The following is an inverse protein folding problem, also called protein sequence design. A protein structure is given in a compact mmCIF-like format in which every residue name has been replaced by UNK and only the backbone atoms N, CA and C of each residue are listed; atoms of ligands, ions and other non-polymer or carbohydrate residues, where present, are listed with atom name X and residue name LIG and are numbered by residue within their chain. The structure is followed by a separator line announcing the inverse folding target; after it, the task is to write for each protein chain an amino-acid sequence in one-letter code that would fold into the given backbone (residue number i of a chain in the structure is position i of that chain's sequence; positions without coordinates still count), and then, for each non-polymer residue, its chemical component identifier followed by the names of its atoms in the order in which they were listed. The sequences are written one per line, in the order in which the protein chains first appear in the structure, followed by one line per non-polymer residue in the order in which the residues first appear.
data_IF_319615004228
#
_entry.id   IF_319615004228
#
_cell.length_a   1.000
_cell.length_b   1.000
_cell.length_c   1.000
_cell.angle_alpha   90.00
_cell.angle_beta   90.00
_cell.angle_gamma   90.00
#
_symmetry.space_group_name_H-M   'P 1'
#
loop_
_entity.id
_entity.type
_entity.pdbx_description
1 polymer ?
#
# COMPACT_ATOMS: atom_id res chain seq x y z
N UNK A 1 2.73 0.36 17.19
CA UNK A 1 2.60 0.70 15.83
C UNK A 1 1.61 1.36 15.12
N UNK A 2 1.68 2.15 14.01
CA UNK A 2 0.26 2.85 13.96
C UNK A 2 -0.42 1.87 12.31
N UNK A 3 0.17 1.14 12.33
CA UNK A 3 -1.06 -0.42 11.67
C UNK A 3 -1.34 -1.27 11.91
N UNK A 4 -1.25 -1.45 13.53
CA UNK A 4 -1.32 -3.00 14.01
C UNK A 4 -0.96 -3.95 13.71
N UNK A 5 0.10 -3.90 12.69
CA UNK A 5 0.63 -5.35 12.41
C UNK A 5 1.86 -5.50 13.48
N UNK A 6 1.81 -6.83 13.56
CA UNK A 6 3.34 -7.21 14.12
C UNK A 6 4.49 -7.29 12.97
N UNK A 7 5.82 -6.67 13.36
CA UNK A 7 6.67 -6.78 12.51
C UNK A 7 6.84 -7.88 12.12
N UNK A 8 7.44 -7.92 10.88
CA UNK A 8 7.77 -9.58 10.21
C UNK A 8 8.90 -9.99 11.13
N UNK A 9 9.93 -8.93 11.50
CA UNK A 9 11.10 -9.15 12.88
C UNK A 9 10.28 -8.47 14.20
N UNK A 10 9.26 -8.84 14.55
CA UNK A 10 8.56 -7.88 15.66
C UNK A 10 9.26 -7.93 17.10
N UNK A 11 10.60 -7.61 16.82
CA UNK A 11 11.38 -7.33 17.92
C UNK A 11 11.16 -5.71 17.79
N UNK A 12 10.76 -5.41 19.79
CA UNK A 12 11.25 -4.19 20.37
C UNK A 12 12.60 -4.75 20.82
N UNK A 13 13.38 -4.00 20.58
CA UNK A 13 14.82 -4.69 20.99
C UNK A 13 14.90 -4.42 22.24
N UNK A 14 14.56 -2.75 22.97
CA UNK A 14 14.95 -2.24 24.15
C UNK A 14 13.31 -0.94 24.01
N UNK A 15 13.59 -0.89 25.45
CA UNK A 15 12.84 0.56 25.89
C UNK A 15 13.68 1.39 26.27
N UNK A 16 13.54 2.54 25.59
CA UNK A 16 14.57 3.53 26.24
C UNK A 16 13.70 4.57 26.38
N UNK A 17 14.09 5.61 27.50
CA UNK A 17 13.47 6.75 28.26
C UNK A 17 14.52 7.73 27.09
N UNK A 18 14.32 8.69 26.16
CA UNK A 18 14.67 9.74 25.68
C UNK A 18 14.13 10.87 26.18
N UNK A 19 15.29 11.88 26.74
CA UNK A 19 15.35 13.20 26.79
C UNK A 19 16.03 14.15 25.49
N UNK A 20 14.24 14.56 24.86
CA UNK A 20 14.37 15.27 23.76
C UNK A 20 14.11 17.00 24.36
N UNK A 21 15.18 17.84 23.93
CA UNK A 21 15.36 19.12 24.38
C UNK A 21 14.25 19.47 22.76
N UNK A 22 12.95 20.03 22.42
CA UNK A 22 12.29 20.98 22.07
C UNK A 22 12.23 22.09 22.36
N UNK A 23 12.67 23.35 22.10
CA UNK A 23 12.47 24.57 21.93
C UNK A 23 13.12 25.30 23.77
N UNK A 24 14.05 24.38 24.34
CA UNK A 24 14.56 24.71 25.57
C UNK A 24 13.63 23.98 26.77
N UNK A 25 12.69 23.13 26.41
CA UNK A 25 12.12 22.40 27.08
C UNK A 25 12.17 21.14 26.88
N UNK A 26 12.83 20.70 28.21
CA UNK A 26 13.48 19.51 27.84
C UNK A 26 12.32 18.55 28.50
N UNK A 27 11.76 17.52 27.44
CA UNK A 27 10.94 16.30 27.87
C UNK A 27 11.70 15.03 28.02
N UNK A 28 11.30 13.83 29.18
CA UNK A 28 12.12 12.75 28.90
C UNK A 28 11.02 11.35 28.64
N UNK A 29 11.17 11.15 27.51
CA UNK A 29 9.79 10.08 26.78
C UNK A 29 10.46 8.52 26.72
N UNK A 30 9.37 7.65 27.05
CA UNK A 30 10.12 6.03 26.56
C UNK A 30 9.35 6.19 25.32
N UNK A 31 10.44 5.38 24.49
CA UNK A 31 10.45 5.22 23.04
C UNK A 31 10.20 3.90 23.20
N UNK A 32 9.87 3.11 22.09
CA UNK A 32 10.42 1.47 21.51
C UNK A 32 11.09 1.73 20.36
N UNK A 33 12.34 1.28 20.79
CA UNK A 33 13.14 1.15 19.48
C UNK A 33 12.93 0.42 18.42
N UNK A 34 13.04 0.41 17.19
CA UNK A 34 12.66 -0.27 16.11
C UNK A 34 13.66 0.09 14.72
N UNK A 35 13.91 -0.42 13.96
CA UNK A 35 14.44 0.13 12.45
C UNK A 35 13.23 0.64 12.20
N UNK A 36 13.33 1.74 11.73
CA UNK A 36 11.94 3.09 11.42
C UNK A 36 11.87 3.91 10.33
N UNK A 37 13.33 3.23 9.08
CA UNK A 37 13.65 3.59 8.09
C UNK A 37 14.89 4.97 8.36
N UNK A 38 14.60 5.77 7.72
CA UNK A 38 15.01 7.32 7.28
C UNK A 38 14.52 8.17 8.91
N UNK A 39 13.61 7.95 9.48
CA UNK A 39 13.08 8.61 10.31
C UNK A 39 13.61 8.76 11.41
N UNK A 40 13.91 9.71 12.52
CA UNK A 40 14.37 10.13 13.62
C UNK A 40 13.62 9.46 14.57
N UNK A 41 11.93 9.64 14.96
CA UNK A 41 11.15 9.00 15.77
C UNK A 41 9.89 9.07 14.86
N UNK A 42 8.83 8.26 15.84
CA UNK A 42 7.24 8.13 15.02
C UNK A 42 6.46 8.58 16.13
N UNK A 43 5.86 9.75 16.10
CA UNK A 43 4.54 10.14 17.34
C UNK A 43 3.65 9.27 17.46
N UNK A 44 3.02 8.32 18.32
CA UNK A 44 1.67 7.63 18.24
C UNK A 44 0.86 8.91 18.46
N UNK A 45 -0.68 8.24 18.46
CA UNK A 45 -1.58 9.47 18.41
C UNK A 45 -2.01 9.29 20.08
N UNK A 46 -2.31 8.43 20.94
CA UNK A 46 -1.86 8.78 22.14
C UNK A 46 -1.22 9.81 22.72
N UNK A 47 0.10 10.56 21.88
CA UNK A 47 1.00 11.15 21.97
C UNK A 47 0.43 12.61 21.53
N UNK A 48 -0.23 13.02 20.12
CA UNK A 48 -0.98 13.60 20.04
C UNK A 48 -2.13 14.27 20.94
N UNK A 49 -3.08 13.25 21.38
CA UNK A 49 -3.98 13.68 22.25
C UNK A 49 -3.37 14.33 23.32
N UNK A 50 -2.12 14.33 23.75
CA UNK A 50 -1.71 14.57 25.35
C UNK A 50 -1.33 16.18 24.63
N UNK A 51 -0.24 15.80 24.19
CA UNK A 51 0.42 17.25 23.69
C UNK A 51 -0.59 18.30 22.36
N UNK A 52 -1.00 17.85 21.97
CA UNK A 52 -2.35 18.56 21.38
C UNK A 52 -2.03 19.72 20.20
N UNK A 53 -1.04 19.69 19.31
CA UNK A 53 -0.43 19.81 18.42
C UNK A 53 -1.02 20.70 17.35
N UNK A 54 -1.22 21.88 17.04
CA UNK A 54 -1.51 22.26 15.94
C UNK A 54 -0.62 21.57 14.79
N UNK A 55 -1.55 21.21 13.99
CA UNK A 55 -1.39 20.35 12.49
C UNK A 55 -2.30 20.75 11.02
N UNK A 56 -1.20 21.20 10.64
CA UNK A 56 -1.46 21.52 9.42
C UNK A 56 -1.37 20.61 7.97
N UNK A 57 -2.57 19.88 7.68
CA UNK A 57 -2.50 19.48 7.12
C UNK A 57 -2.28 19.23 5.94
N UNK A 58 -2.26 20.25 5.13
CA UNK A 58 -2.46 21.05 3.92
C UNK A 58 -0.76 21.22 3.58
N UNK A 59 0.31 22.29 4.76
CA UNK A 59 1.42 22.49 5.09
C UNK A 59 2.22 21.14 4.98
N UNK A 60 1.64 19.97 5.63
CA UNK A 60 2.48 18.48 5.89
C UNK A 60 3.09 19.26 7.23
N UNK A 61 2.75 20.22 8.44
CA UNK A 61 3.24 20.92 9.21
C UNK A 61 2.66 20.19 11.04
N UNK A 62 3.46 20.04 11.51
CA UNK A 62 2.53 20.29 13.09
C UNK A 62 3.92 20.97 14.03
N UNK A 63 2.80 22.10 14.58
CA UNK A 63 3.36 23.19 15.58
C UNK A 63 2.68 22.88 17.48
N UNK A 64 3.80 22.61 18.11
CA UNK A 64 3.40 22.39 19.65
C UNK A 64 2.89 23.70 20.23
N UNK A 65 1.80 23.93 21.12
CA UNK A 65 1.79 25.22 21.79
C UNK A 65 2.06 25.69 22.72
N UNK A 66 3.62 26.44 22.21
CA UNK A 66 4.33 26.55 22.80
C UNK A 66 4.85 28.28 22.58
N UNK A 67 5.32 29.11 23.26
CA UNK A 67 5.61 30.63 22.77
C UNK A 67 6.26 30.77 21.30
N UNK A 68 7.19 30.08 21.12
CA UNK A 68 8.01 29.98 19.67
C UNK A 68 7.66 28.83 18.72
N UNK A 69 6.66 28.40 18.03
CA UNK A 69 6.67 27.15 17.62
C UNK A 69 7.10 27.00 16.55
N UNK A 70 8.35 25.93 16.52
CA UNK A 70 9.51 25.74 15.22
C UNK A 70 8.50 24.70 14.24
N UNK A 71 8.49 24.81 13.76
CA UNK A 71 7.42 23.84 12.26
C UNK A 71 8.19 22.48 12.03
N UNK A 72 7.56 21.07 12.46
CA UNK A 72 8.26 19.93 11.85
C UNK A 72 7.46 19.27 10.72
N UNK A 73 8.05 18.79 10.16
CA UNK A 73 7.32 18.40 8.80
C UNK A 73 6.64 16.54 9.29
N UNK A 74 5.50 16.39 8.62
CA UNK A 74 4.82 14.50 8.46
C UNK A 74 5.60 14.14 7.53
N UNK A 75 6.30 13.31 8.10
CA UNK A 75 6.27 11.89 7.47
C UNK A 75 4.77 11.13 6.88
N UNK A 76 5.40 10.74 5.30
CA UNK A 76 4.14 9.95 4.73
C UNK A 76 5.05 8.90 4.13
N UNK A 77 3.76 8.11 3.93
CA UNK A 77 4.27 6.40 3.52
C UNK A 77 4.47 6.42 1.98
N UNK A 78 4.32 7.80 1.34
CA UNK A 78 4.42 8.00 -0.37
C UNK A 78 5.68 9.04 -0.26
N UNK A 79 6.71 8.95 0.83
CA UNK A 79 7.68 9.64 0.42
C UNK A 79 8.67 8.77 -0.69
N UNK A 80 8.72 9.24 -2.29
CA UNK A 80 9.48 8.56 -2.96
C UNK A 80 10.55 9.09 -2.89
N UNK A 81 11.64 8.48 -2.42
CA UNK A 81 13.21 8.65 -1.59
C UNK A 81 13.75 9.46 -3.02
N UNK A 82 13.89 10.64 -3.00
CA UNK A 82 14.63 11.12 -3.97
C UNK A 82 16.18 10.82 -4.70
N UNK A 83 16.74 9.44 -3.86
CA UNK A 83 17.82 9.09 -4.25
C UNK A 83 17.25 7.46 -3.83
N UNK A 84 15.88 6.67 -4.30
CA UNK A 84 16.21 5.23 -4.53
C UNK A 84 16.98 4.37 -4.48
N UNK A 85 18.61 4.47 -4.91
CA UNK A 85 19.45 3.76 -5.15
C UNK A 85 20.39 3.58 -4.23
N UNK A 86 20.05 4.70 -2.97
CA UNK A 86 20.82 5.19 -1.79
C UNK A 86 21.33 3.72 -0.83
N UNK A 87 20.19 3.36 -0.42
CA UNK A 87 20.15 1.87 0.30
C UNK A 87 20.04 0.83 -0.53
N UNK A 88 20.46 0.64 -1.73
CA UNK A 88 20.61 -0.50 -2.87
C UNK A 88 21.91 -1.25 -2.42
N UNK A 89 22.39 -1.94 -2.39
CA UNK A 89 23.86 -2.73 -2.82
C UNK A 89 24.12 -2.31 -4.24
N UNK A 90 25.03 -1.81 -4.50
CA UNK A 90 25.84 -1.30 -5.82
C UNK A 90 25.62 -2.45 -7.43
N UNK A 91 25.41 -3.65 -6.92
CA UNK A 91 25.53 -4.77 -7.51
C UNK A 91 23.93 -4.91 -8.37
N UNK A 92 22.73 -3.89 -7.34
CA UNK A 92 21.46 -4.15 -7.98
C UNK A 92 21.43 -3.03 -8.46
N UNK A 93 22.02 -2.11 -8.71
CA UNK A 93 21.61 -0.67 -9.50
C UNK A 93 21.50 -0.39 -10.92
N UNK A 94 21.83 -1.76 -11.86
CA UNK A 94 21.65 -2.17 -12.87
C UNK A 94 20.18 -2.55 -12.98
N UNK A 95 19.72 -3.10 -12.23
CA UNK A 95 18.54 -3.46 -12.07
C UNK A 95 17.30 -2.61 -11.40
N UNK A 96 17.54 -1.26 -11.02
CA UNK A 96 16.53 0.14 -10.92
C UNK A 96 15.84 0.35 -11.59
N UNK A 97 15.75 0.32 -12.85
CA UNK A 97 14.34 -0.06 -14.43
C UNK A 97 13.78 -0.73 -13.81
N UNK A 98 13.56 -1.99 -13.04
CA UNK A 98 12.71 -3.22 -13.16
C UNK A 98 12.13 -2.78 -11.96
N UNK A 99 12.60 -1.94 -11.30
CA UNK A 99 11.47 -1.47 -9.84
C UNK A 99 11.14 -0.16 -10.06
N UNK A 100 11.05 0.29 -11.37
CA UNK A 100 10.14 1.35 -11.36
C UNK A 100 8.57 1.37 -11.71
N UNK A 101 7.80 2.24 -11.68
CA UNK A 101 6.41 2.11 -11.68
C UNK A 101 5.93 1.65 -13.25
N UNK A 102 6.85 2.61 -14.22
CA UNK A 102 6.94 2.27 -15.44
C UNK A 102 7.09 0.72 -16.29
N UNK A 103 8.03 -0.12 -15.71
CA UNK A 103 8.32 -1.03 -15.82
C UNK A 103 7.24 -2.22 -14.95
N UNK A 104 6.81 -1.72 -13.79
CA UNK A 104 5.84 -2.41 -13.49
C UNK A 104 4.75 -2.92 -13.67
N UNK A 105 4.29 -2.08 -14.75
CA UNK A 105 3.23 -1.77 -15.87
C UNK A 105 2.93 -2.60 -16.91
N UNK A 106 4.08 -2.63 -17.58
CA UNK A 106 4.15 -3.61 -18.82
C UNK A 106 4.15 -4.92 -18.74
N UNK A 107 3.54 -5.59 -19.53
CA UNK A 107 3.45 -7.20 -19.13
C UNK A 107 5.05 -7.70 -19.84
N UNK A 108 5.34 -8.87 -19.29
CA UNK A 108 6.36 -9.43 -20.03
C UNK A 108 6.74 -9.99 -21.74
N UNK A 109 7.59 -10.30 -21.90
CA UNK A 109 7.69 -10.45 -23.30
C UNK A 109 6.51 -11.99 -23.40
N UNK A 110 5.92 -12.22 -24.24
CA UNK A 110 5.58 -13.63 -24.48
C UNK A 110 6.25 -14.53 -24.44
N UNK A 111 6.18 -15.80 -24.08
CA UNK A 111 7.34 -16.70 -23.71
C UNK A 111 6.79 -17.58 -25.14
N UNK A 112 7.60 -18.77 -25.14
CA UNK A 112 7.93 -20.05 -26.44
C UNK A 112 6.27 -21.12 -26.29
N UNK A 113 5.57 -20.78 -24.67
CA UNK A 113 4.69 -21.88 -24.44
C UNK A 113 3.64 -20.85 -23.97
N UNK A 114 2.28 -21.42 -23.70
CA UNK A 114 1.37 -21.05 -22.67
C UNK A 114 0.74 -22.05 -22.02
N UNK A 115 0.24 -21.55 -21.15
CA UNK A 115 -0.06 -22.09 -19.79
C UNK A 115 -1.55 -22.87 -20.03
N UNK A 116 -1.83 -24.03 -20.25
CA UNK A 116 -3.53 -24.35 -21.04
C UNK A 116 -3.80 -24.64 -19.38
N UNK A 117 -4.62 -24.40 -19.04
CA UNK A 117 -5.99 -24.63 -17.84
C UNK A 117 -6.76 -25.90 -18.43
N UNK A 118 -6.62 -27.08 -17.93
CA UNK A 118 -7.21 -28.34 -18.69
C UNK A 118 -8.68 -28.09 -17.31
N UNK A 119 -10.18 -28.42 -18.45
CA UNK A 119 -11.03 -28.78 -17.50
C UNK A 119 -11.82 -29.54 -17.66
N UNK A 120 -12.26 -29.79 -16.50
CA UNK A 120 -12.79 -31.32 -16.25
C UNK A 120 -14.30 -31.71 -17.38
N UNK A 121 -14.39 -32.50 -17.37
CA UNK A 121 -15.98 -32.70 -18.64
C UNK A 121 -17.56 -32.20 -17.99
N UNK A 122 -17.48 -32.07 -16.62
CA UNK A 122 -18.57 -31.40 -16.06
C UNK A 122 -18.71 -29.92 -15.68
N UNK A 123 -17.97 -29.34 -17.12
CA UNK A 123 -17.52 -28.07 -17.35
C UNK A 123 -18.41 -27.06 -17.08
N UNK A 124 -18.03 -25.56 -16.61
CA UNK A 124 -18.64 -24.91 -15.14
C UNK A 124 -19.71 -24.77 -15.75
N UNK A 125 -20.76 -24.28 -14.77
CA UNK A 125 -22.37 -23.85 -14.38
C UNK A 125 -22.30 -22.24 -14.61
N UNK A 126 -22.81 -21.80 -14.72
CA UNK A 126 -22.84 -20.27 -14.92
C UNK A 126 -23.16 -20.09 -13.57
N UNK A 127 -22.59 -18.62 -13.11
CA UNK A 127 -22.36 -18.35 -11.54
C UNK A 127 -23.58 -17.56 -12.12
N UNK A 128 -24.56 -17.41 -10.59
CA UNK A 128 -24.89 -16.06 -10.69
C UNK A 128 -24.32 -14.56 -10.50
N UNK A 129 -25.18 -14.06 -11.24
CA UNK A 129 -24.67 -12.22 -11.32
C UNK A 129 -24.70 -11.83 -10.07
N UNK A 130 -23.84 -11.31 -8.70
CA UNK A 130 -24.33 -10.65 -7.79
C UNK A 130 -24.50 -9.21 -8.42
N UNK A 131 -25.90 -8.75 -7.59
CA UNK A 131 -25.98 -7.37 -7.68
C UNK A 131 -25.04 -6.17 -7.28
N UNK A 132 -24.63 -5.21 -7.96
CA UNK A 132 -23.64 -4.81 -8.12
C UNK A 132 -24.73 -3.59 -7.83
N UNK A 133 -23.87 -1.98 -6.87
CA UNK A 133 -24.34 -0.75 -6.70
C UNK A 133 -23.78 -0.47 -7.86
N UNK A 134 -24.56 0.83 -8.49
CA UNK A 134 -23.85 2.04 -9.56
C UNK A 134 -22.16 2.22 -9.39
N UNK A 135 -22.43 2.80 -8.29
CA UNK A 135 -20.36 3.29 -7.76
C UNK A 135 -19.72 2.08 -8.06
N UNK A 136 -19.69 0.37 -7.76
CA UNK A 136 -19.18 -0.16 -7.89
C UNK A 136 -19.17 -0.59 -9.45
N UNK A 137 -20.20 -0.74 -10.27
CA UNK A 137 -20.29 -0.56 -11.74
C UNK A 137 -19.17 0.38 -12.69
N UNK A 138 -19.30 1.38 -12.12
CA UNK A 138 -18.85 3.00 -12.63
C UNK A 138 -17.08 2.16 -12.41
N UNK A 139 -16.55 1.90 -11.10
CA UNK A 139 -15.20 1.07 -10.81
C UNK A 139 -15.11 -0.03 -11.51
N UNK A 140 -16.14 -0.64 -11.84
CA UNK A 140 -15.48 -1.68 -12.64
C UNK A 140 -15.09 -1.59 -14.06
N UNK A 141 -16.08 -0.64 -14.53
CA UNK A 141 -15.68 -0.27 -15.95
C UNK A 141 -14.44 0.60 -16.16
N UNK A 142 -13.96 1.26 -15.30
CA UNK A 142 -12.69 1.98 -15.37
C UNK A 142 -11.58 1.12 -15.49
N UNK A 143 -11.59 -0.20 -14.40
CA UNK A 143 -10.50 -1.05 -14.28
C UNK A 143 -10.53 -1.47 -15.44
N UNK A 144 -11.32 -2.21 -16.35
CA UNK A 144 -11.63 -3.02 -17.51
C UNK A 144 -10.59 -2.12 -18.43
N UNK A 145 -11.50 -0.50 -18.30
CA UNK A 145 -10.42 0.20 -19.49
C UNK A 145 -9.11 0.56 -19.28
N UNK A 146 -8.69 0.34 -17.96
CA UNK A 146 -7.56 0.36 -17.97
C UNK A 146 -6.19 -0.89 -17.91
N UNK A 147 -7.23 -1.62 -17.59
CA UNK A 147 -6.46 -3.12 -17.86
C UNK A 147 -6.39 -3.62 -19.45
N UNK A 148 -7.60 -3.65 -20.25
CA UNK A 148 -7.54 -3.45 -21.44
C UNK A 148 -6.61 -2.59 -22.27
N UNK A 149 -6.55 -1.13 -21.97
CA UNK A 149 -5.36 -0.22 -22.58
C UNK A 149 -3.93 -0.65 -21.96
N UNK A 150 -3.61 -1.33 -20.97
CA UNK A 150 -2.77 -2.00 -20.71
C UNK A 150 -2.50 -3.68 -20.88
N UNK A 151 -3.08 -3.93 -22.22
CA UNK A 151 -3.17 -5.22 -22.78
C UNK A 151 -3.60 -6.09 -21.94
N UNK A 152 -3.42 -6.15 -20.47
CA UNK A 152 -3.15 -7.24 -19.61
C UNK A 152 -4.76 -8.49 -19.79
N UNK A 153 -5.71 -8.36 -20.54
CA UNK A 153 -7.33 -8.65 -20.87
C UNK A 153 -7.40 -8.70 -21.94
N UNK A 154 -8.01 -9.10 -22.75
CA UNK A 154 -8.54 -8.96 -24.19
C UNK A 154 -10.08 -9.47 -23.78
N UNK A 155 -10.94 -8.70 -24.29
CA UNK A 155 -12.46 -9.46 -24.69
C UNK A 155 -12.24 -10.89 -25.71
N UNK A 156 -13.30 -11.71 -25.06
CA UNK A 156 -13.27 -12.92 -25.23
C UNK A 156 -14.77 -13.23 -25.17
N UNK A 157 -15.37 -14.54 -26.02
CA UNK A 157 -16.30 -14.94 -26.07
C UNK A 157 -16.50 -16.92 -25.54
N UNK A 158 -16.32 -16.88 -24.45
CA UNK A 158 -16.47 -18.21 -23.67
C UNK A 158 -17.95 -18.43 -23.02
N UNK A 159 -18.30 -20.02 -23.69
CA UNK A 159 -19.71 -20.33 -22.53
C UNK A 159 -20.21 -20.35 -21.04
N UNK A 160 -18.59 -19.78 -21.01
CA UNK A 160 -18.08 -19.61 -18.89
C UNK A 160 -18.39 -18.34 -17.87
N UNK A 161 -19.23 -18.13 -17.21
CA UNK A 161 -18.80 -16.96 -16.77
C UNK A 161 -18.61 -17.12 -15.59
N UNK A 162 -17.51 -16.05 -15.10
CA UNK A 162 -17.21 -16.21 -13.81
C UNK A 162 -17.25 -14.83 -13.19
N UNK A 163 -17.75 -14.78 -11.54
CA UNK A 163 -18.24 -13.96 -11.08
C UNK A 163 -17.22 -12.82 -10.72
N UNK A 164 -17.76 -11.69 -10.37
CA UNK A 164 -16.93 -10.45 -10.18
C UNK A 164 -17.05 -9.47 -8.87
N UNK A 165 -16.28 -9.77 -7.63
CA UNK A 165 -16.61 -8.87 -6.58
C UNK A 165 -15.84 -7.63 -6.28
N UNK A 166 -15.94 -7.00 -5.51
CA UNK A 166 -14.82 -5.51 -5.32
C UNK A 166 -14.79 -5.92 -3.50
N UNK A 167 -13.51 -6.10 -3.01
CA UNK A 167 -13.15 -6.28 -1.59
C UNK A 167 -12.37 -5.06 -1.48
N UNK A 168 -12.78 -4.03 -0.34
CA UNK A 168 -12.01 -2.98 0.41
C UNK A 168 -10.51 -2.92 0.97
N UNK A 169 -9.41 -2.30 0.84
CA UNK A 169 -8.74 -2.66 1.01
C UNK A 169 -8.65 -1.51 2.20
N UNK A 170 -7.38 -1.54 3.30
CA UNK A 170 -7.24 -1.00 4.40
C UNK A 170 -7.30 1.04 3.95
N UNK A 171 -6.34 1.17 2.70
CA UNK A 171 -6.50 2.16 2.56
C UNK A 171 -7.51 3.12 1.61
N UNK A 172 -8.48 2.81 2.12
CA UNK A 172 -10.18 2.92 1.50
C UNK A 172 -10.20 2.90 -0.04
N UNK A 173 -9.37 2.06 -0.77
CA UNK A 173 -9.31 1.55 -2.12
C UNK A 173 -10.03 0.07 -2.10
N UNK A 174 -10.99 0.02 -3.38
CA UNK A 174 -11.07 -1.41 -3.53
C UNK A 174 -10.20 -2.20 -4.43
N UNK A 175 -9.95 -3.50 -4.09
CA UNK A 175 -9.21 -4.33 -5.51
C UNK A 175 -10.68 -5.20 -5.71
N UNK A 176 -10.32 -5.41 -6.98
CA UNK A 176 -11.10 -6.48 -7.87
C UNK A 176 -10.89 -8.28 -7.53
N UNK A 177 -11.73 -8.94 -7.23
CA UNK A 177 -11.56 -10.18 -7.37
C UNK A 177 -12.53 -11.21 -8.18
N UNK A 178 -11.91 -11.87 -8.68
CA UNK A 178 -12.77 -12.77 -9.46
C UNK A 178 -12.79 -14.06 -8.63
N UNK A 179 -14.00 -14.81 -8.81
CA UNK A 179 -14.18 -15.83 -8.18
C UNK A 179 -14.29 -16.95 -8.76
N UNK A 180 -13.38 -17.90 -8.68
CA UNK A 180 -12.49 -19.11 -9.18
C UNK A 180 -13.21 -20.23 -8.67
N UNK A 181 -14.12 -20.13 -7.89
CA UNK A 181 -14.57 -21.48 -6.92
C UNK A 181 -14.92 -22.82 -7.67
N UNK A 182 -15.96 -22.17 -8.45
CA UNK A 182 -16.83 -23.25 -9.28
C UNK A 182 -15.54 -23.58 -10.69
N UNK A 183 -14.69 -22.70 -10.70
CA UNK A 183 -13.83 -23.13 -12.14
C UNK A 183 -12.75 -24.13 -11.43
N UNK A 184 -12.41 -24.24 -9.59
CA UNK A 184 -11.67 -25.15 -9.09
C UNK A 184 -12.11 -25.94 -8.54
N UNK A 185 -13.06 -26.20 -8.58
CA UNK A 185 -13.81 -27.48 -7.85
C UNK A 185 -13.91 -28.72 -8.68
#
# INVERSE_FOLDING_TARGET
MLDRSNPKTGKIWKKVALQFTYNNNTSTHEFLVSPIGSHAAVLGIKRLETEKPKINWSLHTLAFPIPTPETAYIAQEEEADAEPLKDIPAQYHEFATVFGKEEFNKLPPHWSYDIEIELTEEGPLNSPHYSMTDTKSITLKQWLGDELKARKICPFKLSISLLVMFVPKKDGSCCLLVDYQKLNS
#
